data_IF_206395446956
#
_entry.id   IF_206395446956
#
_cell.length_a   1.000
_cell.length_b   1.000
_cell.length_c   1.000
_cell.angle_alpha   90.00
_cell.angle_beta   90.00
_cell.angle_gamma   90.00
#
_symmetry.space_group_name_H-M   'P 1'
#
loop_
_entity.id
_entity.type
_entity.pdbx_description
1 polymer ?
#
# COMPACT_ATOMS: atom_id res chain seq x y z
N UNK A 1 6.35 -6.86 -21.95
CA UNK A 1 6.90 -7.94 -21.42
C UNK A 1 5.94 -9.27 -20.96
N UNK A 2 6.45 -10.53 -21.89
CA UNK A 2 5.78 -11.89 -21.17
C UNK A 2 6.21 -11.96 -19.61
N UNK A 3 4.95 -12.31 -19.00
CA UNK A 3 4.54 -12.49 -17.67
C UNK A 3 4.14 -11.40 -16.80
N UNK A 4 4.28 -10.49 -17.33
CA UNK A 4 3.67 -9.37 -16.61
C UNK A 4 2.09 -9.11 -17.01
N UNK A 5 1.34 -10.03 -17.49
CA UNK A 5 -0.15 -9.87 -17.08
C UNK A 5 -0.64 -11.27 -17.03
N UNK A 6 -1.43 -11.30 -15.99
CA UNK A 6 -2.49 -12.71 -15.73
C UNK A 6 -3.32 -13.17 -16.68
N UNK A 7 -3.18 -14.29 -17.29
CA UNK A 7 -4.30 -14.96 -18.44
C UNK A 7 -5.26 -15.55 -17.56
N UNK A 8 -6.27 -15.36 -18.60
CA UNK A 8 -7.51 -16.04 -18.12
C UNK A 8 -7.55 -17.55 -17.36
N UNK A 9 -6.64 -18.21 -17.71
CA UNK A 9 -6.81 -19.55 -17.83
C UNK A 9 -5.64 -19.62 -16.55
N UNK A 10 -4.87 -18.90 -16.32
CA UNK A 10 -4.08 -18.63 -15.24
C UNK A 10 -4.62 -18.09 -13.68
N UNK A 11 -5.51 -16.90 -14.07
CA UNK A 11 -6.17 -16.60 -13.32
C UNK A 11 -7.57 -17.76 -12.37
N UNK A 12 -8.08 -18.36 -13.40
CA UNK A 12 -8.93 -19.31 -12.89
C UNK A 12 -7.87 -20.64 -12.29
N UNK A 13 -6.76 -21.18 -12.59
CA UNK A 13 -5.91 -21.99 -12.00
C UNK A 13 -5.34 -21.68 -10.38
N UNK A 14 -5.34 -20.67 -10.88
CA UNK A 14 -4.83 -19.56 -9.02
C UNK A 14 -5.73 -19.58 -7.98
N UNK A 15 -7.28 -19.25 -8.67
CA UNK A 15 -8.44 -19.52 -8.15
C UNK A 15 -8.89 -20.52 -7.03
N UNK A 16 -8.93 -21.33 -8.24
CA UNK A 16 -8.87 -23.20 -7.88
C UNK A 16 -7.90 -23.48 -6.94
N UNK A 17 -6.53 -23.28 -7.31
CA UNK A 17 -5.27 -23.35 -6.04
C UNK A 17 -5.52 -22.92 -4.92
N UNK A 18 -5.85 -21.03 -4.77
CA UNK A 18 -5.44 -20.21 -3.67
C UNK A 18 -6.99 -20.52 -2.79
N UNK A 19 -6.88 -20.36 -1.73
CA UNK A 19 -8.10 -20.23 -0.73
C UNK A 19 -8.06 -19.50 0.03
N UNK A 20 -9.81 -19.03 1.00
CA UNK A 20 -9.59 -17.93 1.86
C UNK A 20 -9.54 -18.86 2.97
N UNK A 21 -9.26 -17.93 4.05
CA UNK A 21 -8.60 -16.92 4.40
C UNK A 21 -6.85 -16.67 3.99
N UNK A 22 -7.21 -15.04 3.32
CA UNK A 22 -5.91 -14.62 2.60
C UNK A 22 -5.53 -13.52 3.98
N UNK A 23 -4.28 -13.79 4.38
CA UNK A 23 -4.05 -12.26 5.23
C UNK A 23 -2.06 -12.10 4.55
N UNK A 24 -2.21 -10.69 4.63
CA UNK A 24 -1.22 -9.78 4.20
C UNK A 24 -0.67 -9.18 5.32
N UNK A 25 1.09 -9.11 5.79
CA UNK A 25 1.50 -8.48 6.33
C UNK A 25 2.61 -7.59 5.74
N UNK A 26 2.31 -6.36 5.27
CA UNK A 26 3.09 -6.03 4.76
C UNK A 26 4.01 -4.57 5.14
N UNK A 27 5.16 -4.40 5.11
CA UNK A 27 6.14 -3.98 6.45
C UNK A 27 7.30 -3.15 4.59
N UNK A 28 6.93 -1.63 5.00
CA UNK A 28 7.99 -0.91 3.79
C UNK A 28 8.65 0.05 4.42
N UNK A 29 9.79 0.09 3.80
CA UNK A 29 11.34 0.59 4.51
C UNK A 29 11.56 2.13 3.45
N UNK A 30 10.67 2.71 3.87
CA UNK A 30 11.31 4.43 2.91
C UNK A 30 12.42 5.59 3.09
N UNK A 31 13.06 4.74 3.77
CA UNK A 31 14.48 5.65 3.95
C UNK A 31 15.74 5.17 3.31
N UNK A 32 15.43 4.54 2.24
CA UNK A 32 16.56 3.54 1.96
C UNK A 32 16.84 4.47 0.05
N UNK A 33 17.20 5.63 0.47
CA UNK A 33 17.28 6.82 -0.64
C UNK A 33 15.97 6.94 -1.83
N UNK A 34 16.32 7.48 -2.93
CA UNK A 34 15.94 8.35 -3.65
C UNK A 34 15.29 7.33 -4.77
N UNK A 35 15.93 6.24 -4.74
CA UNK A 35 15.06 4.90 -6.05
C UNK A 35 14.31 3.88 -5.59
N UNK A 36 15.16 3.33 -4.69
CA UNK A 36 14.70 2.09 -3.85
C UNK A 36 13.99 1.86 -3.14
N UNK A 37 13.51 0.94 -2.45
CA UNK A 37 12.46 1.02 -1.36
C UNK A 37 12.68 -0.67 -0.52
N UNK A 38 12.84 -1.30 0.39
CA UNK A 38 12.65 -2.44 0.94
C UNK A 38 11.27 -2.86 1.38
N UNK A 39 10.49 -3.80 0.63
CA UNK A 39 9.32 -4.25 1.08
C UNK A 39 9.72 -5.63 1.78
N UNK A 40 8.63 -5.79 2.95
CA UNK A 40 9.12 -7.39 3.52
C UNK A 40 7.17 -7.43 3.49
N UNK A 41 7.21 -8.37 2.76
CA UNK A 41 5.81 -8.87 2.56
C UNK A 41 5.42 -10.94 2.91
N UNK A 42 4.72 -10.90 4.23
CA UNK A 42 4.27 -12.21 4.94
C UNK A 42 2.62 -12.35 4.19
N UNK A 43 2.48 -13.58 3.91
CA UNK A 43 1.40 -13.84 3.44
C UNK A 43 0.83 -15.36 3.89
N UNK A 44 -0.18 -15.25 4.77
CA UNK A 44 -0.98 -16.57 4.95
C UNK A 44 -2.12 -16.64 4.20
N UNK A 45 -1.86 -17.91 3.77
CA UNK A 45 -3.24 -18.62 2.88
C UNK A 45 -3.65 -19.37 3.28
N UNK A 46 -4.64 -20.58 2.36
CA UNK A 46 -4.97 -21.47 2.53
C UNK A 46 -5.24 -22.27 0.99
N UNK A 47 -4.54 -23.25 0.57
CA UNK A 47 -4.74 -23.95 -0.93
C UNK A 47 -4.38 -25.24 -0.88
N UNK A 48 -5.44 -25.92 -1.59
CA UNK A 48 -5.16 -27.23 -2.42
C UNK A 48 -3.59 -27.50 -2.47
N UNK A 49 -4.39 -28.17 -0.91
CA UNK A 49 -2.55 -29.54 -0.77
C UNK A 49 -2.34 -30.39 -1.95
N UNK A 50 -0.61 -29.75 -2.09
CA UNK A 50 0.28 -30.30 -3.66
C UNK A 50 -0.48 -29.70 -4.56
N UNK A 51 -0.84 -28.71 -4.73
CA UNK A 51 -0.92 -27.95 -5.77
C UNK A 51 0.40 -27.06 -6.10
N UNK A 52 0.57 -26.18 -7.20
CA UNK A 52 1.28 -25.04 -7.05
C UNK A 52 0.60 -23.70 -7.66
N UNK A 53 0.95 -22.60 -7.35
CA UNK A 53 0.55 -21.11 -7.65
C UNK A 53 2.04 -20.00 -7.84
N UNK A 54 1.53 -19.05 -7.98
CA UNK A 54 2.75 -17.87 -8.00
C UNK A 54 2.27 -16.78 -7.64
N UNK A 55 3.19 -15.97 -6.86
CA UNK A 55 2.94 -14.07 -6.51
C UNK A 55 3.52 -13.54 -7.65
N UNK A 56 2.67 -12.34 -7.93
CA UNK A 56 3.26 -11.60 -8.40
C UNK A 56 4.18 -10.38 -7.96
N UNK A 57 4.93 -10.17 -8.04
CA UNK A 57 6.03 -9.12 -7.88
C UNK A 57 7.27 -8.16 -8.72
N UNK A 58 6.85 -7.26 -9.09
CA UNK A 58 8.14 -6.28 -9.88
C UNK A 58 8.83 -5.61 -8.57
N UNK A 59 10.09 -6.03 -8.39
CA UNK A 59 11.23 -5.51 -7.71
C UNK A 59 12.63 -6.00 -8.64
N UNK A 60 13.54 -4.88 -8.34
CA UNK A 60 15.19 -4.85 -8.88
C UNK A 60 15.82 -5.87 -8.20
N UNK A 61 15.42 -6.62 -7.00
CA UNK A 61 16.29 -7.56 -6.36
C UNK A 61 15.01 -8.39 -5.72
N UNK A 62 15.05 -9.71 -5.47
CA UNK A 62 14.41 -10.55 -3.97
C UNK A 62 15.81 -10.92 -3.79
N UNK A 63 15.41 -10.49 -2.20
CA UNK A 63 16.74 -11.33 -1.41
C UNK A 63 16.25 -12.52 -0.55
N UNK A 64 15.20 -12.89 -0.42
CA UNK A 64 14.63 -14.15 0.42
C UNK A 64 13.04 -14.66 -0.13
N UNK A 65 12.92 -15.75 -0.15
CA UNK A 65 11.88 -16.21 -0.10
C UNK A 65 11.40 -16.96 1.18
N UNK A 66 10.83 -17.43 1.47
CA UNK A 66 10.51 -18.47 2.70
C UNK A 66 9.20 -18.99 2.54
N UNK A 67 9.06 -20.07 1.94
CA UNK A 67 7.51 -20.73 1.81
C UNK A 67 7.50 -21.91 2.88
N UNK A 68 6.53 -22.07 4.30
CA UNK A 68 6.38 -22.84 5.20
C UNK A 68 7.47 -23.09 5.64
N UNK A 69 8.65 -21.81 6.02
CA UNK A 69 9.71 -22.17 7.33
C UNK A 69 11.19 -22.75 6.12
N UNK A 70 10.69 -23.11 4.90
CA UNK A 70 11.71 -23.39 4.11
C UNK A 70 12.16 -22.12 3.24
N UNK A 71 13.73 -22.13 2.99
CA UNK A 71 14.06 -21.10 2.48
C UNK A 71 14.07 -22.08 0.99
N UNK A 72 13.73 -20.55 -0.17
CA UNK A 72 13.71 -21.51 -1.93
C UNK A 72 14.79 -20.33 -2.45
N UNK A 73 15.30 -21.26 -3.37
CA UNK A 73 16.46 -20.35 -4.06
C UNK A 73 15.95 -19.46 -4.96
N UNK A 74 16.00 -18.29 -4.69
CA UNK A 74 15.34 -17.44 -5.28
C UNK A 74 15.75 -17.14 -6.96
N UNK A 75 17.03 -17.78 -7.02
CA UNK A 75 17.83 -17.80 -8.51
C UNK A 75 16.67 -18.82 -9.13
N UNK A 76 15.86 -19.48 -9.10
CA UNK A 76 15.33 -20.82 -9.05
C UNK A 76 13.90 -20.27 -9.36
N UNK A 77 13.45 -19.52 -8.38
CA UNK A 77 11.65 -19.54 -8.21
C UNK A 77 11.60 -17.61 -8.35
N UNK A 78 11.97 -17.06 -8.36
CA UNK A 78 12.24 -15.55 -9.11
C UNK A 78 12.14 -15.33 -10.82
N UNK A 79 11.39 -15.44 -11.56
CA UNK A 79 11.66 -15.20 -12.50
C UNK A 79 10.53 -14.16 -13.34
N UNK A 80 10.34 -13.71 -14.57
CA UNK A 80 9.64 -12.64 -15.57
C UNK A 80 8.38 -12.34 -14.32
N UNK A 81 8.76 -11.44 -13.40
CA UNK A 81 8.20 -10.98 -12.29
C UNK A 81 7.09 -11.45 -11.20
N UNK A 82 7.61 -12.68 -11.54
CA UNK A 82 6.78 -14.35 -10.80
C UNK A 82 7.48 -14.42 -9.98
N UNK A 83 6.89 -14.85 -8.30
CA UNK A 83 7.50 -16.04 -7.11
C UNK A 83 7.01 -17.26 -7.31
N UNK A 84 7.68 -18.80 -8.17
CA UNK A 84 6.88 -19.49 -8.35
C UNK A 84 6.58 -20.60 -6.87
N UNK A 85 5.72 -20.88 -6.58
CA UNK A 85 5.37 -21.15 -5.19
C UNK A 85 4.89 -23.50 -5.56
N UNK A 86 5.51 -24.18 -4.98
CA UNK A 86 5.26 -25.49 -5.43
C UNK A 86 4.71 -26.03 -4.29
N UNK A 87 4.05 -27.51 -4.61
CA UNK A 87 3.83 -28.34 -3.48
C UNK A 87 3.33 -27.35 -2.21
N UNK A 88 1.89 -26.51 -2.45
CA UNK A 88 1.43 -25.69 -1.07
C UNK A 88 0.85 -26.98 -0.22
N UNK A 89 0.99 -26.51 1.01
CA UNK A 89 -0.05 -27.17 1.83
C UNK A 89 -1.49 -26.84 1.90
N UNK A 90 -2.27 -27.48 2.62
CA UNK A 90 -3.52 -26.84 3.03
C UNK A 90 -3.69 -25.76 3.81
N UNK A 91 -2.70 -25.33 4.58
CA UNK A 91 -2.70 -23.76 5.39
C UNK A 91 -0.85 -23.66 5.03
N UNK A 92 -0.98 -22.36 4.30
CA UNK A 92 0.66 -22.25 4.06
C UNK A 92 1.15 -20.63 4.38
N UNK A 93 2.62 -20.03 5.25
CA UNK A 93 3.06 -19.36 4.41
C UNK A 93 4.10 -19.06 3.98
N UNK A 94 4.08 -17.76 3.56
CA UNK A 94 5.31 -17.41 2.44
C UNK A 94 5.48 -16.03 2.92
N UNK A 95 6.86 -15.63 3.18
CA UNK A 95 7.61 -14.56 3.34
C UNK A 95 8.82 -14.13 2.41
N UNK A 96 8.38 -13.22 1.78
CA UNK A 96 9.11 -11.95 0.79
C UNK A 96 10.01 -10.93 0.99
N UNK A 97 11.19 -11.08 0.78
CA UNK A 97 11.92 -9.69 1.25
C UNK A 97 12.18 -9.19 -0.15
N UNK A 98 12.41 -7.50 -0.64
CA UNK A 98 12.79 -7.89 -1.86
C UNK A 98 13.25 -6.06 -2.01
N UNK A 99 14.09 -5.56 -2.78
CA UNK A 99 14.05 -4.14 -2.87
C UNK A 99 13.30 -3.92 -3.96
N UNK A 100 12.11 -3.11 -3.85
CA UNK A 100 11.30 -2.69 -5.04
C UNK A 100 11.36 -1.15 -5.73
N UNK A 101 11.43 -0.96 -6.74
CA UNK A 101 11.39 0.86 -7.39
C UNK A 101 10.47 1.54 -7.28
N UNK A 102 11.00 2.83 -7.15
CA UNK A 102 9.81 3.63 -6.91
C UNK A 102 9.43 4.16 -8.30
N UNK A 103 8.17 4.86 -8.78
CA UNK A 103 7.73 4.86 -10.04
C UNK A 103 8.23 6.29 -9.96
N UNK A 104 7.73 6.69 -11.31
CA UNK A 104 7.82 8.14 -12.09
C UNK A 104 7.04 8.11 -13.23
N UNK A 105 5.81 7.19 -13.07
CA UNK A 105 4.98 7.12 -14.36
C UNK A 105 3.37 7.32 -13.58
N UNK A 106 3.99 7.16 -12.26
CA UNK A 106 2.16 6.99 -11.48
C UNK A 106 1.92 5.43 -11.24
N UNK A 107 1.96 4.63 -11.47
CA UNK A 107 1.69 3.27 -11.07
C UNK A 107 2.60 3.15 -10.27
N UNK A 108 2.19 2.11 -9.08
CA UNK A 108 2.96 1.30 -8.45
C UNK A 108 3.13 2.35 -6.81
N UNK A 109 4.15 2.69 -6.52
CA UNK A 109 4.49 3.78 -5.60
C UNK A 109 5.09 4.63 -5.95
N UNK A 110 4.64 5.93 -6.62
CA UNK A 110 5.12 6.97 -7.08
C UNK A 110 5.61 8.03 -6.62
N UNK A 111 6.89 7.91 -7.35
CA UNK A 111 8.07 9.01 -6.13
C UNK A 111 7.70 10.42 -7.09
N UNK A 112 7.53 11.35 -6.68
CA UNK A 112 7.47 12.75 -7.21
C UNK A 112 8.25 13.69 -6.18
N UNK A 113 9.30 14.73 -6.94
CA UNK A 113 9.86 15.93 -5.95
C UNK A 113 9.61 17.21 -6.65
N UNK A 114 8.49 17.92 -5.89
CA UNK A 114 7.47 19.36 -5.82
C UNK A 114 8.84 19.96 -6.26
N UNK A 115 9.00 20.51 -7.18
CA UNK A 115 10.04 21.78 -8.16
C UNK A 115 10.17 22.78 -7.27
N UNK A 116 9.10 23.34 -6.41
CA UNK A 116 8.50 24.73 -5.76
C UNK A 116 9.47 25.10 -4.45
N UNK A 117 9.43 23.73 -3.99
CA UNK A 117 9.96 23.30 -2.18
C UNK A 117 11.28 22.10 -2.22
N UNK A 118 11.21 21.22 -3.56
CA UNK A 118 12.12 20.53 -3.15
C UNK A 118 11.54 19.16 -2.26
N UNK A 119 10.74 19.47 -1.74
CA UNK A 119 9.84 18.17 -1.27
C UNK A 119 9.43 17.12 -1.63
N UNK A 120 9.66 15.79 -0.96
CA UNK A 120 9.63 14.40 -1.54
C UNK A 120 7.89 13.80 -1.56
N UNK A 121 6.91 13.40 -2.22
CA UNK A 121 5.31 12.95 -2.15
C UNK A 121 5.55 11.33 -2.49
N UNK A 122 5.45 10.76 -2.05
CA UNK A 122 5.25 9.36 -2.01
C UNK A 122 3.42 9.06 -2.32
N UNK A 123 2.86 8.46 -3.09
CA UNK A 123 1.21 8.19 -3.27
C UNK A 123 1.25 6.24 -4.05
N UNK A 124 0.47 5.69 -3.81
CA UNK A 124 -0.16 4.35 -4.04
C UNK A 124 -1.22 4.45 -5.60
N UNK A 125 -0.71 3.96 -7.06
CA UNK A 125 -1.59 3.72 -7.71
C UNK A 125 -1.80 2.58 -8.07
N UNK A 126 -2.36 1.62 -7.74
CA UNK A 126 -1.96 0.26 -8.19
C UNK A 126 -3.18 -0.19 -8.85
N UNK A 127 -4.80 0.31 -9.31
CA UNK A 127 -5.38 -0.28 -10.25
C UNK A 127 -5.06 0.21 -12.00
N UNK A 128 -4.55 -1.03 -12.66
CA UNK A 128 -5.50 -2.11 -12.82
C UNK A 128 -5.06 -3.15 -11.94
N UNK A 129 -3.23 -3.64 -12.04
CA UNK A 129 -2.62 -4.41 -11.42
C UNK A 129 -1.54 -3.89 -11.24
N UNK A 130 -0.96 -3.08 -10.22
CA UNK A 130 0.30 -2.78 -9.95
C UNK A 130 0.23 -2.57 -7.97
N UNK A 131 -0.20 -3.13 -7.81
CA UNK A 131 0.02 -3.57 -6.45
C UNK A 131 1.39 -4.48 -6.09
N UNK A 132 1.40 -5.12 -7.17
CA UNK A 132 2.84 -6.35 -7.21
C UNK A 132 4.04 -5.54 -7.34
N UNK A 133 4.30 -3.92 -7.92
CA UNK A 133 5.21 -3.50 -7.62
C UNK A 133 5.58 -3.04 -6.31
N UNK A 134 5.14 -3.26 -5.29
CA UNK A 134 4.92 -2.24 -3.92
C UNK A 134 5.76 -3.85 -2.86
N UNK A 135 4.48 -4.66 -3.51
CA UNK A 135 5.04 -6.18 -2.41
C UNK A 135 4.55 -7.35 -3.04
N UNK A 136 4.65 -8.23 -2.49
CA UNK A 136 4.23 -9.78 -3.20
C UNK A 136 2.90 -10.01 -3.14
N UNK A 137 2.17 -10.54 -4.22
CA UNK A 137 0.88 -11.03 -3.86
C UNK A 137 0.35 -11.30 -4.88
N UNK A 138 -0.98 -11.92 -4.65
CA UNK A 138 -1.56 -12.89 -5.61
C UNK A 138 -2.53 -11.64 -6.34
N UNK A 139 -1.80 -11.01 -7.25
CA UNK A 139 -2.66 -9.98 -7.80
C UNK A 139 -3.71 -10.17 -9.07
N UNK A 140 -4.75 -10.05 -8.01
CA UNK A 140 -6.26 -11.22 -8.55
C UNK A 140 -7.92 -10.56 -7.68
N UNK A 141 -8.41 -9.60 -8.70
CA UNK A 141 -9.27 -8.73 -8.01
C UNK A 141 -10.31 -9.91 -6.91
N UNK A 142 -10.61 -11.08 -7.38
CA UNK A 142 -11.46 -11.90 -6.54
C UNK A 142 -10.65 -12.57 -5.40
N UNK A 143 -9.57 -12.55 -5.57
CA UNK A 143 -8.43 -12.72 -4.31
C UNK A 143 -8.42 -11.84 -3.01
N UNK A 144 -9.75 -11.71 -2.34
CA UNK A 144 -9.88 -10.92 -1.44
C UNK A 144 -9.36 -10.88 -0.17
N UNK A 145 -8.50 -10.56 0.35
CA UNK A 145 -7.73 -10.57 1.43
C UNK A 145 -7.86 -9.41 2.57
N UNK A 146 -7.39 -9.51 4.16
CA UNK A 146 -7.37 -8.88 4.92
C UNK A 146 -5.45 -8.30 4.87
N UNK A 147 -5.56 -6.94 5.09
CA UNK A 147 -4.01 -6.14 5.10
C UNK A 147 -3.99 -5.81 6.33
N UNK A 148 -2.78 -5.68 6.67
CA UNK A 148 -1.92 -5.16 7.85
C UNK A 148 -0.91 -4.22 7.24
N UNK A 149 -0.80 -2.85 7.21
CA UNK A 149 -0.03 -2.42 6.62
C UNK A 149 1.29 -2.05 8.30
N UNK A 150 2.47 -1.70 7.52
CA UNK A 150 3.22 -1.01 8.70
C UNK A 150 4.53 -0.43 7.57
N UNK A 151 4.70 0.99 7.83
CA UNK A 151 5.76 1.46 7.14
C UNK A 151 6.51 2.41 8.13
N UNK A 152 8.23 2.35 7.75
CA UNK A 152 9.04 2.92 8.25
C UNK A 152 9.32 4.21 7.48
N UNK A 153 9.33 5.83 7.62
CA UNK A 153 9.28 6.96 7.20
C UNK A 153 10.21 7.84 7.44
N UNK A 154 10.59 8.73 6.87
CA UNK A 154 10.92 10.23 7.60
C UNK A 154 10.56 10.85 8.80
N UNK A 155 11.12 11.37 9.87
CA UNK A 155 10.72 11.45 10.64
C UNK A 155 9.64 12.66 10.89
N UNK A 156 10.24 13.83 9.40
CA UNK A 156 9.52 14.90 9.07
C UNK A 156 8.17 14.47 8.08
N UNK A 157 8.01 13.30 8.14
CA UNK A 157 6.77 12.82 7.14
C UNK A 157 5.51 12.58 7.66
N UNK A 158 4.03 12.74 7.27
CA UNK A 158 2.79 11.66 7.52
C UNK A 158 2.99 10.70 6.84
N UNK A 159 2.27 9.32 7.07
CA UNK A 159 1.74 8.26 6.25
C UNK A 159 0.32 8.29 6.79
N UNK A 160 0.18 8.35 5.84
CA UNK A 160 -1.96 7.80 5.49
C UNK A 160 -2.19 6.23 4.50
N UNK A 161 -2.90 5.89 5.16
CA UNK A 161 -3.13 4.48 4.83
C UNK A 161 -4.94 3.91 4.29
N UNK A 162 -5.53 3.09 4.08
CA UNK A 162 -6.61 2.81 3.96
C UNK A 162 -7.28 3.06 5.38
N UNK A 163 -6.72 2.02 6.36
CA UNK A 163 -6.83 2.61 7.57
C UNK A 163 -6.76 3.49 8.52
N UNK A 164 -6.86 3.66 9.70
CA UNK A 164 -6.73 4.43 10.87
C UNK A 164 -5.44 4.18 11.33
N UNK A 165 -4.33 5.12 11.66
CA UNK A 165 -3.19 4.77 12.25
C UNK A 165 -3.65 4.32 13.80
N UNK A 166 -2.76 2.98 14.41
CA UNK A 166 -2.91 2.28 15.51
C UNK A 166 -1.49 2.68 16.20
N UNK A 167 -0.32 3.21 15.65
CA UNK A 167 0.76 3.52 16.53
C UNK A 167 1.90 4.23 15.61
N UNK A 168 2.35 5.46 15.95
CA UNK A 168 3.34 5.70 15.52
C UNK A 168 4.93 6.34 16.46
N UNK A 169 5.61 5.80 16.32
CA UNK A 169 6.65 5.68 17.00
C UNK A 169 8.07 6.02 16.77
N UNK A 170 8.84 6.89 16.88
CA UNK A 170 10.32 7.18 16.47
C UNK A 170 11.30 5.44 16.65
N UNK A 171 11.67 5.84 15.31
CA UNK A 171 12.66 4.68 15.53
C UNK A 171 14.33 4.89 16.03
N UNK A 172 14.44 4.72 17.42
CA UNK A 172 15.86 5.18 17.86
C UNK A 172 17.16 4.30 17.38
N UNK A 173 17.96 5.49 16.21
CA UNK A 173 19.20 4.92 15.92
C UNK A 173 19.13 4.55 14.87
N UNK A 174 18.01 4.80 13.96
CA UNK A 174 17.43 4.99 12.79
C UNK A 174 17.25 6.27 11.94
N UNK A 175 18.06 6.27 11.17
CA UNK A 175 18.16 6.92 9.89
C UNK A 175 18.21 7.35 8.57
N UNK A 176 17.58 7.98 7.74
CA UNK A 176 17.34 7.61 6.70
C UNK A 176 18.70 8.12 6.06
N UNK A 177 18.61 7.13 4.81
CA UNK A 177 20.19 7.52 3.91
C UNK A 177 19.86 8.38 2.81
N UNK A 178 20.56 9.16 2.62
CA UNK A 178 21.20 9.83 1.89
C UNK A 178 20.76 9.87 0.21
N UNK A 179 19.55 10.59 -0.11
CA UNK A 179 18.74 10.48 -1.41
C UNK A 179 17.46 10.40 -0.91
N UNK A 180 17.55 10.26 -0.08
CA UNK A 180 15.67 9.87 0.65
C UNK A 180 15.13 11.27 0.60
N UNK A 181 15.18 12.19 0.90
CA UNK A 181 14.80 13.83 1.11
C UNK A 181 15.18 14.69 -0.30
N UNK A 182 15.72 13.81 -0.88
CA UNK A 182 16.16 14.43 -2.59
C UNK A 182 17.80 15.08 -2.09
N UNK A 183 16.87 16.40 -2.04
CA UNK A 183 17.92 17.45 -1.34
C UNK A 183 18.46 17.67 0.35
N UNK A 184 16.75 16.80 0.66
CA UNK A 184 17.15 17.25 2.33
C UNK A 184 18.22 16.68 3.18
N UNK A 185 18.54 16.83 4.54
CA UNK A 185 19.30 16.32 5.60
C UNK A 185 18.82 14.71 5.80
N UNK A 186 19.92 14.28 6.09
CA UNK A 186 20.00 12.47 7.09
C UNK A 186 18.84 12.89 8.07
N UNK A 187 17.83 12.53 8.12
CA UNK A 187 17.12 12.57 9.49
C UNK A 187 16.66 11.68 10.30
N UNK A 188 16.42 11.32 11.49
CA UNK A 188 15.52 10.05 11.66
C UNK A 188 14.38 9.74 11.46
N UNK A 189 14.20 8.61 11.72
CA UNK A 189 12.68 7.80 11.64
C UNK A 189 11.33 7.52 11.96
N UNK A 190 10.02 7.39 11.56
CA UNK A 190 9.43 6.89 12.28
C UNK A 190 8.69 5.56 11.93
N UNK A 191 7.63 5.01 12.64
CA UNK A 191 7.66 3.18 12.54
C UNK A 191 5.92 3.74 12.55
N UNK A 192 5.31 3.60 11.45
CA UNK A 192 3.68 3.19 11.72
C UNK A 192 3.69 2.15 11.48
N UNK A 193 2.32 1.84 12.08
CA UNK A 193 1.54 0.90 12.09
C UNK A 193 0.02 1.04 11.75
N UNK A 194 -1.05 1.01 11.10
CA UNK A 194 -2.03 1.00 10.61
C UNK A 194 -2.98 -0.52 11.72
N UNK A 195 -4.31 0.09 11.50
CA UNK A 195 -5.15 -0.98 11.78
C UNK A 195 -5.09 -2.33 10.83
N UNK A 196 -5.92 -2.93 11.07
CA UNK A 196 -6.09 -4.06 9.90
C UNK A 196 -7.72 -4.05 8.79
N UNK A 197 -7.29 -4.17 7.89
CA UNK A 197 -8.54 -3.45 6.55
C UNK A 197 -9.33 -4.62 6.94
N UNK A 198 -10.55 -4.18 6.46
CA UNK A 198 -11.72 -5.13 5.62
C UNK A 198 -11.36 -5.85 4.86
N UNK A 199 -12.36 -6.85 4.41
CA UNK A 199 -11.33 -7.96 3.48
C UNK A 199 -11.55 -7.24 2.29
N UNK A 200 -10.68 -7.19 1.12
CA UNK A 200 -10.57 -6.00 0.16
C UNK A 200 -9.89 -6.44 -1.15
N UNK A 201 -9.85 -5.77 -2.04
CA UNK A 201 -8.80 -6.78 -3.37
C UNK A 201 -7.47 -5.91 -2.91
N UNK A 202 -6.45 -6.03 -3.76
CA UNK A 202 -5.45 -5.76 -3.81
C UNK A 202 -4.74 -4.54 -4.34
N UNK A 203 -6.13 -4.01 -5.45
CA UNK A 203 -5.57 -3.01 -5.63
C UNK A 203 -6.30 -1.66 -5.35
N UNK A 204 -7.36 -2.09 -4.00
CA UNK A 204 -8.12 -0.99 -3.32
C UNK A 204 -6.90 -0.50 -1.98
N UNK A 205 -5.93 -1.27 -1.93
CA UNK A 205 -5.04 -1.01 -0.60
C UNK A 205 -3.80 0.35 -1.39
N UNK A 206 -3.35 1.45 -0.40
CA UNK A 206 -3.26 3.27 -0.45
C UNK A 206 -2.35 2.80 0.39
N UNK A 207 -1.33 3.65 0.08
CA UNK A 207 -0.05 4.19 0.88
C UNK A 207 0.11 5.40 0.40
N UNK A 208 0.54 6.85 1.06
CA UNK A 208 0.54 8.01 1.15
C UNK A 208 1.74 8.29 1.79
N UNK A 209 2.64 9.19 1.83
CA UNK A 209 3.86 9.33 2.14
C UNK A 209 4.54 11.03 1.84
N UNK A 210 4.57 11.10 2.75
CA UNK A 210 6.16 12.84 2.67
C UNK A 210 4.96 13.84 3.48
N UNK A 211 5.80 15.49 3.03
CA UNK A 211 5.48 16.10 4.36
C UNK A 211 4.08 16.92 3.91
N UNK A 212 2.95 15.94 3.66
CA UNK A 212 2.28 16.85 3.20
C UNK A 212 1.06 17.59 4.35
N UNK A 213 0.71 18.98 3.74
CA UNK A 213 -0.19 19.75 4.63
C UNK A 213 -1.41 19.02 4.76
N UNK A 214 -2.51 18.98 5.87
CA UNK A 214 -3.66 18.27 6.08
C UNK A 214 -4.33 19.40 6.95
N UNK A 215 -5.61 18.66 6.72
CA UNK A 215 -6.45 19.56 7.17
C UNK A 215 -7.49 17.94 7.85
N UNK A 216 -8.52 18.38 8.77
CA UNK A 216 -9.27 16.56 9.44
C UNK A 216 -10.49 17.66 9.84
N UNK A 217 -11.69 16.99 10.11
CA UNK A 217 -13.37 16.87 10.03
C UNK A 217 -13.42 15.52 10.35
N UNK A 218 -14.53 15.24 11.11
CA UNK A 218 -15.67 13.96 10.82
C UNK A 218 -16.73 14.35 10.27
N UNK A 219 -17.44 13.10 9.98
CA UNK A 219 -19.00 13.06 9.27
C UNK A 219 -19.82 11.97 10.52
N UNK A 220 -21.05 12.10 10.53
CA UNK A 220 -21.44 11.58 11.59
C UNK A 220 -22.31 10.64 10.45
N UNK A 221 -21.96 9.51 10.43
CA UNK A 221 -22.40 7.97 9.39
C UNK A 221 -23.91 8.24 10.53
N UNK A 222 -24.99 6.74 9.03
CA UNK A 222 -26.05 7.16 9.00
C UNK A 222 -26.27 5.66 10.20
N UNK A 223 -25.44 5.51 10.81
CA UNK A 223 -25.07 4.12 11.54
C UNK A 223 -24.94 4.47 13.37
N UNK A 224 -24.76 5.41 13.34
CA UNK A 224 -24.02 5.93 14.40
C UNK A 224 -22.96 6.20 14.63
N UNK A 225 -21.90 5.82 13.76
CA UNK A 225 -20.06 6.04 14.38
C UNK A 225 -19.73 7.66 13.50
N UNK A 226 -18.90 7.79 14.37
CA UNK A 226 -18.05 9.04 13.82
C UNK A 226 -16.76 8.88 13.01
N UNK A 227 -16.92 9.22 11.49
CA UNK A 227 -15.83 8.82 10.66
C UNK A 227 -14.85 9.70 10.83
N UNK A 228 -13.61 9.78 11.00
CA UNK A 228 -12.74 10.55 11.30
C UNK A 228 -12.66 10.37 9.31
N UNK A 229 -12.59 12.24 8.81
CA UNK A 229 -12.10 12.74 7.47
C UNK A 229 -10.61 13.36 7.59
N UNK A 230 -10.05 13.13 6.35
CA UNK A 230 -8.63 14.52 6.35
C UNK A 230 -8.80 14.60 5.04
N UNK A 231 -7.89 15.78 4.48
CA UNK A 231 -7.66 16.18 3.24
C UNK A 231 -6.31 16.35 2.93
N UNK A 232 -5.52 16.33 2.06
CA UNK A 232 -4.16 16.38 2.03
C UNK A 232 -3.80 16.79 0.61
N UNK A 233 -2.70 17.81 1.05
CA UNK A 233 -1.82 18.50 -0.55
C UNK A 233 -0.80 18.52 -0.23
N UNK A 234 0.37 18.50 -1.05
CA UNK A 234 1.70 19.42 -1.27
C UNK A 234 1.54 20.75 -0.63
N UNK A 235 3.01 20.96 0.05
CA UNK A 235 3.10 21.94 0.55
C UNK A 235 2.86 23.39 0.26
N UNK A 236 3.17 23.26 -1.19
CA UNK A 236 3.15 24.23 -1.98
C UNK A 236 2.02 24.82 -2.25
N UNK A 237 0.85 23.64 -2.38
CA UNK A 237 -0.18 24.42 -2.73
C UNK A 237 -1.33 24.72 -1.32
N UNK A 238 -0.38 24.14 0.25
CA UNK A 238 -0.90 24.60 1.27
C UNK A 238 -1.91 25.71 1.20
N UNK A 239 -1.69 26.90 1.34
CA UNK A 239 -2.20 28.34 1.15
C UNK A 239 -3.67 28.62 0.15
N UNK A 240 -3.50 27.94 -0.99
CA UNK A 240 -4.19 28.11 -1.87
C UNK A 240 -5.22 27.22 -1.54
N UNK A 241 -5.14 26.02 -1.01
CA UNK A 241 -5.64 24.62 -0.81
C UNK A 241 -6.61 24.80 -0.05
N UNK A 242 -6.19 25.52 1.99
CA UNK A 242 -6.76 25.74 2.51
C UNK A 242 -7.51 26.95 2.57
N UNK A 243 -8.21 27.70 1.30
CA UNK A 243 -9.48 28.67 0.66
C UNK A 243 -10.67 27.89 0.43
N UNK A 244 -10.30 26.50 0.38
CA UNK A 244 -11.22 25.64 -0.42
C UNK A 244 -11.43 24.37 0.74
N UNK A 245 -11.21 24.07 1.75
CA UNK A 245 -11.02 22.50 2.57
C UNK A 245 -12.28 23.27 3.51
N UNK A 246 -12.89 23.70 3.56
CA UNK A 246 -14.24 23.88 4.09
C UNK A 246 -15.33 23.31 3.49
N UNK A 247 -15.26 24.58 2.02
CA UNK A 247 -16.18 23.84 0.89
C UNK A 247 -16.08 22.58 0.59
N UNK A 248 -15.01 21.74 0.09
CA UNK A 248 -14.42 20.51 0.01
C UNK A 248 -15.02 19.39 0.85
N UNK A 249 -15.11 19.56 2.16
CA UNK A 249 -15.24 18.98 3.12
C UNK A 249 -17.01 18.77 3.36
N UNK A 250 -17.91 19.97 3.24
CA UNK A 250 -19.62 19.84 2.49
C UNK A 250 -20.00 19.28 1.89
N UNK A 251 -19.04 19.47 0.51
CA UNK A 251 -19.67 18.48 -0.51
C UNK A 251 -19.42 17.23 -0.39
N UNK A 252 -18.14 17.12 0.04
CA UNK A 252 -18.19 15.17 0.47
C UNK A 252 -18.69 14.90 1.53
N UNK A 253 -19.08 15.80 1.90
CA UNK A 253 -20.12 15.23 3.84
C UNK A 253 -21.63 14.80 2.92
N UNK A 254 -21.88 15.85 1.80
CA UNK A 254 -23.53 16.17 1.54
C UNK A 254 -23.55 14.79 0.76
N UNK A 255 -22.29 14.31 -0.63
CA UNK A 255 -22.35 13.29 -1.52
C UNK A 255 -22.41 11.80 -0.05
N UNK A 256 -21.77 12.15 0.97
CA UNK A 256 -22.01 10.75 1.87
C UNK A 256 -23.31 10.60 1.92
N UNK A 257 -24.27 11.55 2.34
CA UNK A 257 -25.65 11.37 2.79
C UNK A 257 -26.66 11.23 1.93
N UNK A 258 -26.32 11.49 0.86
CA UNK A 258 -27.05 11.51 -0.50
C UNK A 258 -26.51 9.99 -1.01
N UNK A 259 -25.51 9.14 -0.88
CA UNK A 259 -25.48 7.99 -1.09
C UNK A 259 -25.72 6.81 -0.31
N UNK A 260 -25.64 7.24 0.51
CA UNK A 260 -25.96 6.32 2.12
C UNK A 260 -27.67 6.54 1.89
N UNK A 261 -28.38 7.37 1.92
CA UNK A 261 -29.81 7.89 1.59
C UNK A 261 -30.38 6.66 0.59
N UNK A 262 -29.47 7.02 -1.03
CA UNK A 262 -29.79 6.41 -1.92
C UNK A 262 -29.80 4.65 -2.49
N UNK A 263 -28.66 4.51 -1.73
CA UNK A 263 -28.54 2.63 -1.81
C UNK A 263 -29.01 2.25 -0.13
N UNK A 264 -29.31 2.85 0.78
CA UNK A 264 -29.43 2.32 2.29
C UNK A 264 -28.14 2.00 2.77
N UNK A 265 -27.31 2.03 2.79
CA UNK A 265 -26.04 1.40 3.16
C UNK A 265 -25.32 2.72 3.66
N UNK A 266 -25.21 3.05 4.41
CA UNK A 266 -23.90 3.71 5.38
C UNK A 266 -22.56 3.72 4.98
N UNK A 267 -21.98 4.65 5.05
CA UNK A 267 -20.26 4.42 4.76
C UNK A 267 -19.44 3.11 5.34
N UNK A 268 -19.09 2.20 4.45
CA UNK A 268 -18.75 1.22 5.34
C UNK A 268 -17.40 0.89 6.57
N UNK A 269 -16.18 1.97 5.48
CA UNK A 269 -14.93 2.11 6.03
C UNK A 269 -15.03 2.80 7.58
N UNK A 270 -13.99 2.79 8.28
CA UNK A 270 -13.35 3.37 9.43
C UNK A 270 -13.15 4.87 9.64
N UNK A 271 -12.64 5.45 8.15
CA UNK A 271 -12.22 6.68 8.06
C UNK A 271 -12.56 6.90 6.51
N UNK A 272 -11.81 8.23 5.97
CA UNK A 272 -12.26 8.72 4.60
C UNK A 272 -10.90 10.05 4.59
N UNK A 273 -9.89 9.55 3.41
CA UNK A 273 -8.97 10.39 3.26
C UNK A 273 -9.41 10.75 1.86
N UNK A 274 -9.47 12.27 1.37
CA UNK A 274 -8.87 12.82 -0.07
C UNK A 274 -7.51 13.50 -0.35
N UNK A 275 -6.33 12.71 -0.87
CA UNK A 275 -5.22 13.13 -1.24
C UNK A 275 -5.09 13.87 -2.32
N UNK A 276 -4.59 15.15 -2.47
CA UNK A 276 -4.63 15.64 -4.07
C UNK A 276 -2.78 15.91 -4.06
N UNK A 277 -2.74 14.57 -4.97
CA UNK A 277 -1.22 13.78 -5.08
C UNK A 277 -0.68 14.74 -6.24
N UNK A 278 0.25 14.61 -6.52
CA UNK A 278 1.28 15.43 -7.34
C UNK A 278 1.30 14.54 -8.70
N UNK A 279 1.49 14.95 -9.78
CA UNK A 279 1.33 14.00 -11.11
C UNK A 279 0.35 13.11 -11.48
N UNK A 280 -1.05 13.30 -11.07
CA UNK A 280 -1.81 12.56 -11.46
C UNK A 280 -3.31 13.06 -11.63
#
# INVERSE_FOLDING_TARGET
MPGANLTRVEAQERFDAIQMPIHYDVALDLGKGGRDFTSRTKIEFDAKAGSASFLDLIANSVESVVLNGTDLDVSKVFADSRIELANLLEHNTVEVVANCQYSNTGEGLHRSVDPSDGNVYLYTQFEVPDARRVYAVFDQPDLKAVFDFTVDAPESWIVTSNMPIKSETALEGRETEAGTLENGAVEGMKHWVFESTPKMSSYLTAICAGPYAQWHTTYDNEDGRVVPMAMYCRQALKDAFAKDVDYLFDITKKGFAFYAKTWGVPYPYAKYDQIYVPEY
#
